data_IF_765733658434
#
_entry.id   IF_765733658434
#
_cell.length_a   1.000
_cell.length_b   1.000
_cell.length_c   1.000
_cell.angle_alpha   90.00
_cell.angle_beta   90.00
_cell.angle_gamma   90.00
#
_symmetry.space_group_name_H-M   'P 1'
#
loop_
_entity.id
_entity.type
_entity.pdbx_description
1 polymer ?
#
# COMPACT_ATOMS: atom_id res chain seq x y z
N UNK A 1 -10.38 -34.32 -10.10
CA UNK A 1 -11.02 -33.38 -9.67
C UNK A 1 -9.46 -32.58 -9.23
N UNK A 2 -8.98 -32.40 -8.94
CA UNK A 2 -7.89 -31.75 -8.53
C UNK A 2 -7.53 -31.03 -9.85
N UNK A 3 -6.70 -32.23 -10.50
CA UNK A 3 -5.74 -32.08 -11.62
C UNK A 3 -6.37 -31.11 -12.41
N UNK A 4 -7.94 -31.00 -12.83
CA UNK A 4 -9.00 -30.72 -14.08
C UNK A 4 -8.74 -29.28 -13.45
N UNK A 5 -9.53 -29.09 -11.99
CA UNK A 5 -9.82 -27.82 -11.56
C UNK A 5 -8.22 -27.22 -11.36
N UNK A 6 -6.96 -27.48 -11.46
CA UNK A 6 -5.62 -27.03 -11.54
C UNK A 6 -5.37 -26.47 -12.97
N UNK A 7 -5.83 -27.22 -13.94
CA UNK A 7 -5.55 -27.03 -15.35
C UNK A 7 -6.73 -25.29 -15.24
N UNK A 8 -7.97 -25.66 -15.04
CA UNK A 8 -9.05 -24.73 -15.81
C UNK A 8 -8.72 -23.75 -15.05
N UNK A 9 -7.81 -23.16 -13.33
CA UNK A 9 -7.54 -22.73 -12.83
C UNK A 9 -6.32 -21.79 -13.56
N UNK A 10 -4.98 -22.44 -14.40
CA UNK A 10 -4.07 -22.28 -15.26
C UNK A 10 -3.86 -21.89 -16.46
N UNK A 11 -5.35 -22.20 -16.92
CA UNK A 11 -5.94 -21.37 -18.56
C UNK A 11 -5.25 -22.61 -19.26
N UNK A 12 -4.65 -24.08 -18.85
CA UNK A 12 -3.83 -25.27 -19.52
C UNK A 12 -4.73 -25.86 -20.22
N UNK A 13 -5.97 -25.99 -20.34
CA UNK A 13 -6.79 -26.53 -21.28
C UNK A 13 -6.68 -27.58 -22.39
N UNK A 14 -7.42 -29.14 -22.21
CA UNK A 14 -7.11 -29.59 -23.19
C UNK A 14 -8.43 -29.85 -23.98
N UNK A 15 -8.36 -30.14 -25.39
CA UNK A 15 -9.67 -31.07 -25.85
C UNK A 15 -10.53 -31.60 -24.67
N UNK A 16 -9.82 -32.44 -23.96
CA UNK A 16 -10.50 -33.64 -23.81
C UNK A 16 -11.55 -33.25 -21.86
N UNK A 17 -11.48 -31.98 -21.67
CA UNK A 17 -11.34 -31.19 -20.72
C UNK A 17 -12.95 -31.28 -20.29
N UNK A 18 -13.93 -31.00 -21.16
CA UNK A 18 -14.79 -31.03 -21.42
C UNK A 18 -15.80 -32.80 -21.28
N UNK A 19 -15.43 -33.47 -21.57
CA UNK A 19 -15.41 -34.92 -21.67
C UNK A 19 -15.57 -35.41 -20.03
N UNK A 20 -14.13 -35.19 -19.80
CA UNK A 20 -13.89 -35.13 -18.07
C UNK A 20 -14.48 -34.35 -17.44
N UNK A 21 -15.01 -33.20 -17.40
CA UNK A 21 -15.90 -32.68 -16.84
C UNK A 21 -17.52 -33.47 -16.28
N UNK A 22 -17.92 -34.31 -17.84
CA UNK A 22 -18.87 -34.51 -17.65
C UNK A 22 -18.94 -35.99 -17.28
N UNK A 23 -17.87 -36.62 -16.79
CA UNK A 23 -17.70 -38.07 -16.28
C UNK A 23 -17.50 -37.67 -14.66
N UNK A 24 -16.80 -36.24 -14.42
CA UNK A 24 -16.74 -36.50 -13.07
C UNK A 24 -17.92 -35.76 -12.04
N UNK A 25 -19.16 -36.09 -13.01
CA UNK A 25 -20.03 -34.98 -12.41
C UNK A 25 -20.55 -33.67 -12.77
N UNK A 26 -19.14 -32.94 -13.13
CA UNK A 26 -19.38 -31.56 -13.21
C UNK A 26 -19.52 -30.83 -14.15
N UNK A 27 -20.34 -31.39 -15.36
CA UNK A 27 -20.85 -30.85 -16.79
C UNK A 27 -21.59 -29.54 -16.52
N UNK A 28 -22.05 -29.38 -15.24
CA UNK A 28 -22.89 -28.03 -14.77
C UNK A 28 -21.83 -26.65 -15.35
N UNK A 29 -20.75 -26.95 -14.67
CA UNK A 29 -19.36 -25.84 -15.26
C UNK A 29 -19.31 -25.36 -16.50
N UNK A 30 -20.15 -26.04 -17.81
CA UNK A 30 -20.26 -25.60 -18.76
C UNK A 30 -21.30 -24.36 -19.34
N UNK A 31 -22.35 -24.71 -17.95
CA UNK A 31 -23.19 -23.64 -17.79
C UNK A 31 -22.61 -22.38 -16.82
N UNK A 32 -24.31 -21.16 -17.05
CA UNK A 32 -24.20 -20.00 -16.36
C UNK A 32 -23.00 -20.49 -14.54
N UNK A 33 -22.50 -19.52 -14.20
CA UNK A 33 -21.66 -19.89 -13.15
C UNK A 33 -21.48 -18.81 -12.54
N UNK A 34 -21.06 -18.18 -10.93
CA UNK A 34 -20.54 -17.22 -10.52
C UNK A 34 -19.67 -17.64 -9.61
N UNK A 35 -18.51 -17.19 -9.13
CA UNK A 35 -17.24 -16.84 -9.03
C UNK A 35 -17.29 -17.03 -7.32
N UNK A 36 -16.91 -16.77 -6.31
CA UNK A 36 -16.75 -16.51 -4.96
C UNK A 36 -15.53 -16.31 -4.46
N UNK A 37 -14.53 -15.50 -4.48
CA UNK A 37 -13.54 -15.55 -3.94
C UNK A 37 -13.36 -15.40 -2.43
N UNK A 38 -12.69 -15.74 -1.50
CA UNK A 38 -13.12 -15.76 0.04
C UNK A 38 -11.65 -15.97 0.55
N UNK A 39 -11.38 -14.88 1.31
CA UNK A 39 -10.22 -14.75 1.98
C UNK A 39 -10.36 -14.19 3.35
N UNK A 40 -9.84 -14.85 4.55
CA UNK A 40 -9.32 -14.25 5.79
C UNK A 40 -8.77 -12.94 6.01
N UNK A 41 -9.14 -11.96 6.90
CA UNK A 41 -8.79 -10.82 7.27
C UNK A 41 -7.36 -11.50 8.27
N UNK A 42 -6.52 -10.93 7.92
CA UNK A 42 -5.17 -10.57 8.89
C UNK A 42 -5.27 -11.71 9.93
N UNK A 43 -4.61 -13.08 9.74
CA UNK A 43 -4.01 -14.04 10.56
C UNK A 43 -2.38 -13.16 10.86
N UNK A 44 -2.83 -13.40 12.78
CA UNK A 44 -1.70 -13.69 13.13
C UNK A 44 -1.11 -14.75 13.68
N UNK A 45 -1.98 -16.03 12.84
CA UNK A 45 -1.72 -17.05 14.11
C UNK A 45 -1.89 -18.10 12.38
N UNK A 46 -1.16 -19.14 12.64
CA UNK A 46 -1.23 -20.01 11.67
C UNK A 46 -3.22 -20.56 11.69
N UNK A 47 -3.72 -19.79 10.79
CA UNK A 47 -5.36 -20.85 10.61
C UNK A 47 -5.08 -21.71 10.34
N UNK A 48 -5.81 -22.93 11.04
CA UNK A 48 -6.38 -23.98 10.96
C UNK A 48 -7.21 -24.57 8.91
N UNK A 49 -6.69 -24.08 8.31
CA UNK A 49 -7.29 -24.26 6.93
C UNK A 49 -7.94 -25.18 6.50
N UNK A 50 -7.70 -26.62 7.55
CA UNK A 50 -8.56 -27.70 6.96
C UNK A 50 -10.13 -27.59 7.69
N UNK A 51 -10.46 -27.25 9.19
CA UNK A 51 -11.15 -26.35 9.90
C UNK A 51 -12.01 -25.65 9.16
N UNK A 52 -11.56 -24.69 8.60
CA UNK A 52 -12.03 -23.51 7.30
C UNK A 52 -12.77 -24.24 6.48
N UNK A 53 -12.18 -24.73 5.79
CA UNK A 53 -12.74 -25.64 4.37
C UNK A 53 -14.17 -26.48 5.10
N UNK A 54 -13.90 -27.16 6.47
CA UNK A 54 -14.97 -28.14 6.83
C UNK A 54 -16.40 -27.15 6.88
N UNK A 55 -15.90 -26.32 7.89
CA UNK A 55 -17.06 -25.16 8.06
C UNK A 55 -17.99 -24.61 6.30
N UNK A 56 -16.75 -24.21 5.51
CA UNK A 56 -17.58 -23.47 4.67
C UNK A 56 -18.65 -24.78 3.67
N UNK A 57 -17.58 -26.11 3.91
CA UNK A 57 -18.18 -26.97 2.72
C UNK A 57 -19.70 -27.07 3.71
N UNK A 58 -19.80 -27.49 4.61
CA UNK A 58 -20.83 -27.54 5.82
C UNK A 58 -21.91 -26.41 5.84
N UNK A 59 -21.51 -25.63 5.40
CA UNK A 59 -22.66 -24.68 5.29
C UNK A 59 -23.11 -24.87 3.66
N UNK A 60 -22.34 -24.62 2.92
CA UNK A 60 -23.05 -24.58 1.35
C UNK A 60 -23.36 -25.90 0.84
N UNK A 61 -23.36 -27.04 1.54
CA UNK A 61 -24.05 -28.57 1.18
C UNK A 61 -25.21 -28.14 0.60
N UNK A 62 -25.82 -27.99 1.43
CA UNK A 62 -27.40 -27.57 0.52
C UNK A 62 -27.89 -27.17 -0.87
N UNK A 63 -26.60 -25.91 -1.46
CA UNK A 63 -26.31 -25.96 -2.76
C UNK A 63 -26.07 -27.27 -3.87
N UNK A 64 -27.16 -27.26 -4.73
CA UNK A 64 -26.84 -28.64 -5.43
C UNK A 64 -25.85 -28.58 -6.14
N UNK A 65 -25.72 -27.62 -6.80
CA UNK A 65 -24.10 -27.59 -7.80
C UNK A 65 -23.50 -26.25 -7.68
N UNK A 66 -22.18 -26.98 -6.59
CA UNK A 66 -21.21 -26.27 -6.17
C UNK A 66 -19.75 -26.81 -6.00
N UNK A 67 -18.80 -26.24 -6.17
CA UNK A 67 -17.21 -26.64 -6.22
C UNK A 67 -16.33 -25.81 -5.13
N UNK A 68 -16.25 -25.79 -4.36
CA UNK A 68 -14.97 -25.42 -3.21
C UNK A 68 -13.47 -25.68 -3.61
N UNK A 69 -12.92 -25.13 -3.83
CA UNK A 69 -11.43 -24.89 -4.01
C UNK A 69 -10.34 -24.16 -2.93
N UNK A 70 -9.63 -25.02 -2.93
CA UNK A 70 -8.15 -24.19 -1.55
C UNK A 70 -7.20 -23.75 -2.41
N UNK A 71 -7.36 -21.94 -2.09
CA UNK A 71 -5.92 -21.66 -2.88
C UNK A 71 -4.78 -21.21 -1.74
N UNK A 72 -3.69 -20.80 -2.30
CA UNK A 72 -2.77 -20.52 -1.36
C UNK A 72 -3.09 -19.07 -0.30
N UNK A 73 -2.44 -19.22 0.64
CA UNK A 73 -2.89 -17.67 1.66
C UNK A 73 -3.99 -17.88 2.28
N UNK A 74 -4.62 -19.28 2.77
CA UNK A 74 -5.47 -19.05 3.40
C UNK A 74 -6.82 -18.85 2.77
N UNK A 75 -6.79 -18.82 1.24
CA UNK A 75 -8.23 -18.37 0.58
C UNK A 75 -8.47 -19.36 -0.51
N UNK A 76 -10.14 -19.35 -0.28
CA UNK A 76 -10.73 -20.19 -1.00
C UNK A 76 -11.30 -19.65 -2.18
N UNK A 77 -11.83 -20.59 -3.30
CA UNK A 77 -12.50 -20.37 -4.37
C UNK A 77 -13.86 -21.50 -4.49
N UNK A 78 -15.13 -20.47 -4.16
CA UNK A 78 -16.36 -20.88 -4.26
C UNK A 78 -16.84 -20.95 -5.33
N UNK A 79 -17.23 -21.69 -6.40
CA UNK A 79 -18.19 -21.68 -7.51
C UNK A 79 -19.49 -22.29 -7.33
N UNK A 80 -20.45 -21.67 -7.95
CA UNK A 80 -21.82 -21.69 -7.32
C UNK A 80 -22.71 -21.86 -9.26
N UNK A 81 -23.06 -23.03 -9.44
CA UNK A 81 -23.92 -22.85 -10.76
C UNK A 81 -25.13 -21.90 -9.86
N UNK A 82 -25.43 -20.75 -11.71
CA UNK A 82 -26.20 -19.78 -11.64
C UNK A 82 -27.46 -20.21 -12.60
N UNK A 83 -27.63 -21.34 -13.19
CA UNK A 83 -28.80 -21.38 -13.67
C UNK A 83 -30.02 -21.91 -13.17
N UNK A 84 -30.22 -21.80 -11.99
CA UNK A 84 -31.28 -21.97 -10.50
C UNK A 84 -31.00 -21.16 -9.53
N UNK A 85 -30.13 -20.32 -9.47
CA UNK A 85 -29.95 -19.46 -8.35
C UNK A 85 -29.91 -17.52 -9.05
N UNK A 86 -30.57 -16.88 -8.21
CA UNK A 86 -30.65 -15.63 -8.13
C UNK A 86 -29.01 -15.27 -6.99
N UNK A 87 -28.70 -14.28 -7.74
CA UNK A 87 -27.17 -13.84 -7.34
C UNK A 87 -27.44 -13.25 -6.07
N UNK A 88 -28.86 -13.31 -5.58
CA UNK A 88 -28.99 -12.31 -4.03
C UNK A 88 -29.20 -13.95 -3.36
N UNK A 89 -29.60 -15.09 -3.48
CA UNK A 89 -29.63 -16.40 -2.93
C UNK A 89 -28.47 -17.07 -2.89
N UNK A 90 -27.25 -16.65 -3.35
CA UNK A 90 -25.88 -16.80 -4.20
C UNK A 90 -25.54 -16.10 -2.28
N UNK A 91 -25.41 -14.42 -2.55
CA UNK A 91 -25.62 -13.51 -1.27
C UNK A 91 -25.68 -14.28 -0.28
N UNK A 92 -27.16 -14.40 -0.01
CA UNK A 92 -27.17 -15.08 1.39
C UNK A 92 -26.97 -15.98 1.51
N UNK A 93 -26.15 -17.09 1.44
CA UNK A 93 -25.54 -18.34 1.37
C UNK A 93 -23.98 -17.98 1.70
N UNK A 94 -23.05 -16.61 1.12
CA UNK A 94 -21.93 -16.20 1.68
C UNK A 94 -22.00 -15.73 2.82
N UNK A 95 -23.26 -14.72 3.08
CA UNK A 95 -23.26 -14.20 4.24
C UNK A 95 -23.45 -14.93 5.82
N UNK A 96 -23.99 -15.97 5.09
CA UNK A 96 -24.30 -17.42 6.26
C UNK A 96 -22.99 -17.99 6.85
N UNK A 97 -22.13 -18.25 5.51
CA UNK A 97 -20.78 -18.29 5.57
C UNK A 97 -19.94 -17.70 6.45
N UNK A 98 -19.82 -16.14 6.31
CA UNK A 98 -19.20 -15.42 7.12
C UNK A 98 -19.38 -15.46 8.55
N UNK A 99 -20.87 -15.28 8.69
CA UNK A 99 -21.61 -15.42 10.05
C UNK A 99 -21.05 -16.97 10.96
N UNK A 100 -21.27 -17.53 10.11
CA UNK A 100 -20.55 -19.27 10.70
C UNK A 100 -19.16 -19.22 11.26
N UNK A 101 -18.57 -19.03 10.38
CA UNK A 101 -16.95 -19.04 10.50
C UNK A 101 -16.27 -17.61 11.85
N UNK A 102 -17.39 -16.70 11.53
CA UNK A 102 -17.37 -15.96 12.60
C UNK A 102 -17.72 -16.38 14.16
N UNK A 103 -18.21 -17.23 14.01
CA UNK A 103 -19.08 -17.41 15.27
C UNK A 103 -18.18 -18.95 16.12
N UNK A 104 -17.57 -19.63 15.14
CA UNK A 104 -17.14 -20.72 15.59
C UNK A 104 -15.79 -21.15 15.38
N UNK A 105 -14.83 -19.54 14.98
CA UNK A 105 -13.43 -19.82 14.37
C UNK A 105 -13.52 -18.55 14.86
N UNK A 106 -14.10 -17.95 15.67
CA UNK A 106 -13.87 -16.16 15.40
C UNK A 106 -13.14 -14.93 14.44
N UNK A 107 -13.31 -15.60 13.15
CA UNK A 107 -12.61 -15.21 12.42
C UNK A 107 -13.26 -14.10 11.34
N UNK A 108 -12.57 -13.00 11.01
CA UNK A 108 -13.72 -12.62 9.91
C UNK A 108 -13.32 -12.56 8.08
N UNK A 109 -14.16 -13.03 7.84
CA UNK A 109 -14.49 -13.70 5.79
C UNK A 109 -14.14 -12.52 5.11
N UNK A 110 -13.45 -11.99 4.35
CA UNK A 110 -14.33 -10.80 2.80
C UNK A 110 -13.93 -11.88 1.89
N UNK A 111 -15.10 -11.59 1.15
CA UNK A 111 -15.71 -11.74 0.07
C UNK A 111 -15.41 -11.06 -1.10
N UNK A 112 -15.35 -11.74 -2.34
CA UNK A 112 -15.96 -10.94 -3.34
C UNK A 112 -16.35 -11.89 -4.60
N UNK A 113 -17.35 -11.47 -5.02
CA UNK A 113 -18.32 -12.24 -6.32
C UNK A 113 -18.32 -11.71 -7.17
N UNK A 114 -18.00 -12.70 -8.20
CA UNK A 114 -17.34 -12.29 -9.64
C UNK A 114 -19.05 -11.62 -10.13
N UNK A 115 -19.32 -11.28 -11.60
CA UNK A 115 -20.52 -11.21 -12.62
C UNK A 115 -20.26 -12.72 -13.23
N UNK A 116 -22.04 -13.35 -13.05
CA UNK A 116 -22.28 -14.62 -14.42
C UNK A 116 -21.41 -14.56 -15.56
N UNK A 117 -20.70 -15.97 -15.62
CA UNK A 117 -19.84 -16.06 -16.39
C UNK A 117 -20.39 -17.84 -16.26
N UNK A 118 -20.18 -17.85 -18.35
CA UNK A 118 -20.53 -19.11 -19.28
C UNK A 118 -20.08 -19.98 -19.81
N UNK A 119 -18.33 -19.78 -19.30
CA UNK A 119 -17.37 -19.98 -19.64
C UNK A 119 -17.00 -20.82 -18.83
N UNK A 120 -16.52 -22.07 -18.46
CA UNK A 120 -15.88 -22.82 -17.67
C UNK A 120 -13.94 -22.34 -17.56
N UNK A 121 -13.54 -21.99 -18.84
CA UNK A 121 -12.32 -21.30 -19.34
C UNK A 121 -12.12 -19.92 -18.91
N UNK A 122 -13.55 -19.40 -18.96
CA UNK A 122 -12.99 -18.32 -18.25
C UNK A 122 -12.83 -18.17 -16.67
N UNK A 123 -13.02 -19.13 -15.93
CA UNK A 123 -12.80 -19.13 -14.63
C UNK A 123 -11.16 -18.97 -13.99
N UNK A 124 -10.00 -18.68 -14.83
CA UNK A 124 -8.94 -18.44 -14.62
C UNK A 124 -8.63 -17.11 -14.43
N UNK A 125 -9.47 -16.69 -15.58
CA UNK A 125 -8.84 -15.09 -15.82
C UNK A 125 -10.30 -14.17 -14.80
N UNK A 126 -11.30 -14.95 -14.51
CA UNK A 126 -12.36 -14.25 -13.52
C UNK A 126 -11.90 -14.40 -12.39
N UNK A 127 -10.83 -15.67 -11.42
CA UNK A 127 -10.25 -15.73 -10.39
C UNK A 127 -9.15 -14.42 -10.61
N UNK A 128 -8.60 -14.50 -11.30
CA UNK A 128 -7.03 -13.18 -11.72
C UNK A 128 -7.95 -11.59 -11.48
N UNK A 129 -9.34 -11.72 -11.88
CA UNK A 129 -9.76 -10.10 -11.23
C UNK A 129 -10.71 -10.02 -10.41
N UNK A 130 -11.10 -11.27 -9.42
CA UNK A 130 -11.40 -11.41 -8.28
C UNK A 130 -10.19 -11.32 -7.54
N UNK A 131 -9.03 -11.62 -7.64
CA UNK A 131 -7.85 -11.56 -6.53
C UNK A 131 -7.41 -10.03 -6.72
N UNK A 132 -7.50 -9.37 -7.76
CA UNK A 132 -7.13 -7.85 -7.41
C UNK A 132 -7.60 -7.07 -7.39
N UNK A 133 -9.40 -7.26 -7.50
CA UNK A 133 -10.62 -6.42 -6.18
C UNK A 133 -10.54 -6.83 -5.32
N UNK A 134 -10.12 -8.35 -4.46
CA UNK A 134 -9.71 -8.11 -3.16
C UNK A 134 -8.89 -7.67 -2.64
N UNK A 135 -7.39 -7.48 -3.41
CA UNK A 135 -6.29 -6.97 -3.19
C UNK A 135 -6.62 -5.48 -2.94
N UNK A 136 -7.02 -4.58 -3.57
CA UNK A 136 -7.22 -3.41 -4.00
C UNK A 136 -8.60 -3.22 -2.74
N UNK A 137 -9.30 -3.88 -2.00
CA UNK A 137 -10.27 -3.91 -0.85
C UNK A 137 -9.36 -3.81 0.65
N UNK A 138 -8.47 -5.07 0.28
CA UNK A 138 -7.94 -5.29 1.34
C UNK A 138 -6.77 -3.85 1.82
N UNK A 139 -6.00 -3.17 0.83
CA UNK A 139 -5.82 -2.40 0.45
C UNK A 139 -6.04 -0.89 0.92
N UNK A 140 -7.25 -0.77 0.72
CA UNK A 140 -7.98 0.20 1.04
C UNK A 140 -8.44 0.29 2.91
N UNK A 141 -7.95 -0.47 3.30
CA UNK A 141 -8.23 -0.71 4.96
C UNK A 141 -9.31 -1.42 5.48
N UNK A 142 -10.32 -1.94 4.61
CA UNK A 142 -11.42 -2.91 4.67
C UNK A 142 -11.24 -4.25 5.67
N UNK A 143 -11.17 -4.45 6.47
CA UNK A 143 -11.36 -5.25 7.22
C UNK A 143 -12.41 -6.26 7.47
N UNK A 144 -13.22 -5.86 6.56
CA UNK A 144 -14.15 -7.04 6.49
C UNK A 144 -15.23 -6.26 5.19
N UNK A 145 -14.96 -7.57 4.30
CA UNK A 145 -15.66 -6.67 2.73
C UNK A 145 -16.75 -7.98 2.33
N UNK A 146 -17.85 -7.51 1.42
CA UNK A 146 -18.27 -8.18 0.44
C UNK A 146 -18.48 -7.62 -0.86
N UNK A 147 -17.48 -7.05 -1.58
CA UNK A 147 -17.59 -6.75 -2.99
C UNK A 147 -18.32 -7.61 -3.96
N UNK A 148 -18.97 -6.89 -4.97
CA UNK A 148 -19.04 -7.92 -6.37
C UNK A 148 -18.47 -7.37 -7.39
N UNK A 149 -18.50 -7.62 -8.67
CA UNK A 149 -18.37 -6.82 -9.70
C UNK A 149 -19.04 -5.97 -10.55
N UNK A 150 -18.93 -4.39 -10.34
CA UNK A 150 -19.19 -3.61 -10.92
C UNK A 150 -18.12 -3.39 -12.34
N UNK A 151 -19.00 -3.12 -13.63
CA UNK A 151 -18.41 -2.49 -14.28
C UNK A 151 -18.03 -1.46 -14.27
N UNK A 152 -17.27 -0.75 -13.86
CA UNK A 152 -16.08 0.21 -13.80
C UNK A 152 -16.02 1.10 -15.07
N UNK A 153 -16.26 1.50 -15.30
CA UNK A 153 -16.05 2.37 -16.81
C UNK A 153 -15.24 3.46 -15.96
N UNK A 154 -14.44 4.04 -16.06
CA UNK A 154 -13.49 5.02 -15.76
C UNK A 154 -12.96 5.12 -14.11
N UNK A 155 -11.62 4.55 -14.32
CA UNK A 155 -10.32 5.57 -13.82
C UNK A 155 -10.53 6.79 -13.39
N UNK A 156 -10.82 7.36 -12.60
CA UNK A 156 -10.34 8.74 -12.44
C UNK A 156 -8.62 8.86 -12.14
N UNK A 157 -7.89 9.24 -13.58
CA UNK A 157 -6.82 9.48 -13.50
C UNK A 157 -6.36 10.40 -12.54
N UNK A 158 -5.51 10.12 -11.53
CA UNK A 158 -5.52 11.43 -10.62
C UNK A 158 -3.67 11.53 -11.61
N UNK A 159 -3.82 13.11 -11.83
CA UNK A 159 -2.51 13.33 -12.65
C UNK A 159 -1.35 14.14 -11.56
N UNK A 160 -0.64 13.38 -11.47
CA UNK A 160 0.53 14.27 -10.79
C UNK A 160 1.19 15.07 -11.49
N UNK A 161 1.29 16.97 -11.25
CA UNK A 161 1.97 17.33 -12.52
C UNK A 161 2.84 18.58 -11.74
N UNK A 162 3.36 19.01 -12.22
CA UNK A 162 5.06 20.23 -11.80
C UNK A 162 3.87 21.15 -11.20
N UNK A 163 2.84 21.51 -11.18
CA UNK A 163 2.19 22.64 -10.28
C UNK A 163 1.87 21.82 -9.04
N UNK A 164 1.38 20.55 -8.73
CA UNK A 164 1.65 19.92 -7.19
C UNK A 164 2.69 19.55 -6.71
N UNK A 165 3.74 19.68 -7.70
CA UNK A 165 5.11 19.11 -6.73
C UNK A 165 5.78 20.31 -6.17
N UNK A 166 5.69 21.90 -7.39
CA UNK A 166 5.91 23.26 -6.87
C UNK A 166 5.56 23.68 -5.97
N UNK A 167 4.23 23.24 -5.77
CA UNK A 167 3.25 23.62 -4.10
C UNK A 167 3.51 22.94 -3.30
N UNK A 168 3.87 21.62 -3.28
CA UNK A 168 4.38 20.62 -2.01
C UNK A 168 5.92 21.43 -1.46
N UNK A 169 6.78 21.54 -3.00
CA UNK A 169 8.07 21.98 -2.35
C UNK A 169 8.17 23.48 -1.33
N UNK A 170 7.16 24.59 -1.77
CA UNK A 170 6.81 25.49 -1.41
C UNK A 170 6.06 25.40 -0.06
N UNK A 171 5.43 24.46 0.30
CA UNK A 171 4.47 24.54 1.45
C UNK A 171 5.72 23.92 2.60
N UNK A 172 6.35 22.98 2.17
CA UNK A 172 7.72 22.38 2.55
C UNK A 172 8.18 23.87 3.41
N UNK A 173 9.04 24.36 2.61
CA UNK A 173 9.45 25.36 2.70
C UNK A 173 9.26 26.51 3.54
N UNK A 174 8.00 26.67 3.61
CA UNK A 174 7.21 27.79 4.33
C UNK A 174 6.84 27.33 5.70
N UNK A 175 7.31 25.90 6.13
CA UNK A 175 7.02 25.75 7.17
C UNK A 175 5.77 24.25 7.73
N UNK A 176 4.38 24.65 6.40
CA UNK A 176 3.62 23.97 6.77
C UNK A 176 3.67 22.49 7.58
N UNK A 177 2.53 22.20 8.38
CA UNK A 177 2.60 20.61 8.62
C UNK A 177 2.90 19.63 7.58
N UNK A 178 3.65 18.74 7.75
CA UNK A 178 3.75 17.78 6.47
C UNK A 178 2.36 16.85 6.39
N UNK A 179 1.83 16.53 7.92
CA UNK A 179 0.71 15.68 8.00
C UNK A 179 -0.42 16.44 7.36
N UNK A 180 -0.91 17.82 7.09
CA UNK A 180 -1.91 18.96 6.51
C UNK A 180 -0.79 18.55 5.07
N UNK A 181 -0.28 19.02 4.48
CA UNK A 181 0.31 18.72 2.75
C UNK A 181 -0.21 17.62 2.36
N UNK A 182 0.22 16.23 3.06
CA UNK A 182 -0.13 14.90 2.75
C UNK A 182 -1.90 14.68 2.98
N UNK A 183 -2.81 15.06 4.20
CA UNK A 183 -4.15 14.93 3.53
C UNK A 183 -4.63 15.92 2.51
N UNK A 184 -4.25 16.73 1.94
CA UNK A 184 -4.55 17.62 0.86
C UNK A 184 -4.56 17.01 -0.22
N UNK A 185 -3.18 16.43 -0.50
CA UNK A 185 -2.39 15.15 -1.59
C UNK A 185 -3.77 14.29 -1.41
N UNK A 186 -3.81 13.09 -0.68
CA UNK A 186 -4.74 12.03 -0.61
C UNK A 186 -6.38 12.16 -0.36
N UNK A 187 -6.58 13.28 -0.13
CA UNK A 187 -7.71 14.22 -0.28
C UNK A 187 -8.66 14.23 -1.74
N UNK A 188 -7.23 14.72 -2.45
CA UNK A 188 -7.55 14.99 -4.17
C UNK A 188 -8.07 13.12 -4.77
N UNK A 189 -7.23 12.43 -4.00
CA UNK A 189 -7.56 11.18 -4.71
C UNK A 189 -8.58 10.13 -4.39
N UNK A 190 -9.73 9.85 -5.38
CA UNK A 190 -10.90 8.91 -5.30
C UNK A 190 -10.27 7.44 -4.57
N UNK A 191 -10.09 7.50 -2.94
CA UNK A 191 -9.45 6.43 -2.15
C UNK A 191 -10.24 4.67 -2.65
N UNK A 192 -11.81 5.68 -2.67
CA UNK A 192 -12.92 4.23 -2.98
C UNK A 192 -12.48 3.61 -4.66
N UNK A 193 -12.10 4.84 -5.55
CA UNK A 193 -12.12 3.71 -6.99
C UNK A 193 -10.60 3.60 -7.29
N UNK A 194 -9.88 4.11 -6.55
CA UNK A 194 -8.66 4.09 -7.21
C UNK A 194 -7.86 2.63 -7.01
N UNK A 195 -7.06 2.26 -7.36
CA UNK A 195 -6.20 1.05 -7.66
C UNK A 195 -5.24 1.13 -6.79
N UNK A 196 -4.63 -0.15 -6.21
CA UNK A 196 -3.51 -0.07 -5.25
C UNK A 196 -2.25 0.43 -6.23
N UNK A 197 -1.93 0.10 -7.82
CA UNK A 197 -1.15 0.38 -8.53
C UNK A 197 -1.39 1.80 -8.60
N UNK A 198 -2.29 2.10 -8.65
CA UNK A 198 -2.29 4.16 -8.71
C UNK A 198 -2.33 4.67 -7.14
N UNK A 199 -1.86 4.08 -6.05
CA UNK A 199 -1.35 5.10 -5.11
C UNK A 199 -0.32 4.44 -4.98
N UNK A 200 0.28 3.31 -5.35
CA UNK A 200 1.85 3.12 -5.56
C UNK A 200 2.67 3.59 -6.70
N UNK A 201 2.41 4.24 -7.35
CA UNK A 201 2.77 5.02 -8.51
C UNK A 201 3.09 6.67 -8.05
N UNK A 202 1.88 6.76 -7.39
CA UNK A 202 1.81 7.97 -7.01
C UNK A 202 2.61 8.48 -5.80
N UNK A 203 3.15 7.13 -5.17
CA UNK A 203 3.85 6.96 -4.03
C UNK A 203 5.51 7.10 -4.88
N UNK A 204 5.27 6.38 -5.79
CA UNK A 204 7.10 6.30 -6.00
C UNK A 204 6.95 7.57 -6.48
N UNK A 205 6.38 8.32 -7.49
CA UNK A 205 6.96 10.06 -8.03
C UNK A 205 7.17 10.92 -6.70
N UNK A 206 6.30 10.86 -5.66
CA UNK A 206 6.33 11.56 -4.58
C UNK A 206 7.42 11.17 -3.95
N UNK A 207 8.42 9.51 -3.91
CA UNK A 207 9.55 9.55 -3.41
C UNK A 207 11.17 9.94 -4.56
N UNK A 208 10.61 10.10 -5.79
CA UNK A 208 11.34 10.72 -6.39
C UNK A 208 11.80 12.35 -6.36
N UNK A 209 10.76 12.91 -6.35
CA UNK A 209 10.87 14.09 -6.03
C UNK A 209 11.41 14.55 -4.57
N UNK A 210 11.41 13.72 -3.79
CA UNK A 210 12.22 13.67 -2.40
C UNK A 210 13.33 13.52 -2.64
N UNK A 211 14.13 12.50 -3.26
CA UNK A 211 15.33 11.90 -3.57
C UNK A 211 15.95 13.29 -4.68
N UNK A 212 14.99 13.87 -5.68
CA UNK A 212 15.56 14.86 -6.54
C UNK A 212 16.34 15.93 -5.52
N UNK A 213 15.48 16.44 -4.57
CA UNK A 213 15.38 17.27 -3.67
C UNK A 213 16.44 17.13 -2.96
N UNK A 214 16.71 16.11 -1.95
CA UNK A 214 17.53 15.72 -1.21
C UNK A 214 19.49 15.73 -2.24
N UNK A 215 19.45 15.25 -3.51
CA UNK A 215 20.49 15.22 -4.09
C UNK A 215 20.96 16.94 -4.01
N UNK A 216 19.72 17.51 -5.04
CA UNK A 216 19.87 19.32 -5.34
C UNK A 216 20.37 19.37 -4.06
N UNK A 217 20.30 19.32 -2.63
CA UNK A 217 20.54 19.91 -1.42
C UNK A 217 21.92 19.63 -0.79
N UNK A 218 22.39 18.35 -1.49
CA UNK A 218 24.20 17.47 -1.12
C UNK A 218 23.61 17.32 -0.04
N UNK A 219 23.06 16.76 0.11
CA UNK A 219 22.19 15.56 1.59
C UNK A 219 22.59 14.38 1.09
N UNK A 220 23.26 13.52 1.77
CA UNK A 220 22.68 12.03 1.47
C UNK A 220 21.37 11.53 1.95
N UNK A 221 21.01 10.39 0.83
CA UNK A 221 20.49 9.81 1.01
C UNK A 221 19.99 9.00 2.55
N UNK A 222 21.14 8.46 3.29
CA UNK A 222 21.14 7.85 4.60
C UNK A 222 20.54 8.93 5.45
N UNK A 223 20.95 9.93 5.39
CA UNK A 223 20.27 11.05 6.36
C UNK A 223 18.54 10.70 6.61
N UNK A 224 17.84 10.22 5.13
CA UNK A 224 16.27 10.15 5.21
C UNK A 224 16.01 9.14 5.31
N UNK A 225 16.74 8.09 4.41
CA UNK A 225 16.48 6.61 4.46
C UNK A 225 17.39 5.67 4.85
N UNK A 226 17.06 5.07 6.26
CA UNK A 226 17.87 3.85 6.78
C UNK A 226 17.64 2.92 5.64
N UNK A 227 16.53 2.47 4.86
CA UNK A 227 16.51 1.14 4.69
C UNK A 227 17.17 1.17 3.20
N UNK A 228 17.78 0.16 2.87
CA UNK A 228 18.49 0.32 1.58
C UNK A 228 18.06 0.05 0.34
N UNK A 229 16.53 -0.23 0.00
CA UNK A 229 15.57 -0.52 -0.92
C UNK A 229 14.33 -0.09 -0.37
N UNK A 230 14.04 1.64 -0.92
CA UNK A 230 13.03 1.87 -0.19
C UNK A 230 11.60 1.51 -0.90
N UNK A 231 12.26 1.48 -2.53
CA UNK A 231 10.50 0.38 -3.45
C UNK A 231 10.63 -0.70 -2.83
N UNK A 232 11.31 -1.37 -2.45
CA UNK A 232 10.44 -3.00 -1.74
C UNK A 232 10.02 -2.10 -0.22
N UNK A 233 10.87 -1.51 0.55
CA UNK A 233 9.67 -1.42 1.80
C UNK A 233 8.22 -0.58 1.28
N UNK A 234 8.04 0.29 0.45
CA UNK A 234 7.14 1.00 -0.17
C UNK A 234 6.09 -0.18 -0.30
N UNK A 235 6.48 -0.98 -1.65
CA UNK A 235 5.56 -2.59 -2.09
C UNK A 235 5.34 -3.36 -1.22
N UNK A 236 5.99 -3.18 0.22
CA UNK A 236 5.89 -4.38 1.34
C UNK A 236 4.40 -4.11 2.38
N UNK A 237 4.06 -2.38 1.88
CA UNK A 237 2.99 -1.27 2.69
C UNK A 237 1.80 -1.95 2.50
N UNK A 238 0.91 -2.91 3.35
CA UNK A 238 -0.33 -3.82 2.91
C UNK A 238 -1.36 -2.62 2.52
N UNK A 239 -1.27 -1.42 3.15
CA UNK A 239 -2.57 -0.40 2.84
C UNK A 239 -1.76 0.94 3.27
N UNK A 240 -2.81 1.99 2.69
CA UNK A 240 -2.66 2.83 2.01
C UNK A 240 -2.03 3.97 3.50
N UNK A 241 -2.85 3.90 4.42
CA UNK A 241 -2.25 4.43 5.80
C UNK A 241 -0.97 4.09 6.15
N UNK A 242 -0.41 2.71 5.77
CA UNK A 242 0.88 2.41 6.22
C UNK A 242 1.84 3.31 4.81
N UNK A 243 1.45 3.30 3.78
CA UNK A 243 2.02 4.11 2.77
C UNK A 243 1.97 5.22 3.67
N UNK A 244 0.77 6.41 3.40
CA UNK A 244 0.62 7.82 4.25
C UNK A 244 1.42 8.22 4.88
N UNK A 245 1.74 7.18 5.78
CA UNK A 245 2.85 7.30 7.52
C UNK A 245 4.05 7.18 7.06
N UNK A 246 4.16 6.45 5.63
CA UNK A 246 5.50 6.27 5.19
C UNK A 246 6.42 7.27 4.75
N UNK A 247 5.44 7.85 3.72
CA UNK A 247 5.78 9.17 3.22
C UNK A 247 5.83 10.48 3.93
N UNK A 248 4.77 11.29 4.71
CA UNK A 248 4.93 11.58 5.68
C UNK A 248 6.38 11.37 6.57
N UNK A 249 6.65 10.91 7.34
CA UNK A 249 8.04 10.01 8.05
C UNK A 249 9.29 10.79 7.12
N UNK A 250 9.19 10.54 5.55
CA UNK A 250 10.10 10.62 4.82
C UNK A 250 10.52 12.39 4.80
N UNK A 251 9.26 12.80 4.00
CA UNK A 251 8.97 14.53 4.08
C UNK A 251 9.34 15.11 5.21
N UNK A 252 8.76 14.82 6.62
CA UNK A 252 9.31 15.78 8.21
C UNK A 252 10.54 15.77 7.95
N UNK A 253 11.61 14.94 7.83
CA UNK A 253 12.58 14.81 7.76
C UNK A 253 13.18 16.19 6.88
N UNK A 254 13.12 16.00 5.48
CA UNK A 254 13.37 16.93 4.16
C UNK A 254 12.78 18.11 4.52
N UNK A 255 11.78 18.52 5.67
CA UNK A 255 11.20 19.49 6.09
C UNK A 255 12.66 20.03 7.05
N UNK A 256 12.88 19.57 8.16
CA UNK A 256 13.98 19.67 9.08
C UNK A 256 15.21 20.09 8.44
N UNK A 257 15.60 19.25 7.44
CA UNK A 257 16.82 19.82 6.90
C UNK A 257 16.59 21.41 5.70
N UNK A 258 15.34 21.36 5.21
CA UNK A 258 14.86 22.72 4.44
C UNK A 258 15.41 23.73 5.21
N UNK A 259 14.30 23.41 6.17
CA UNK A 259 14.51 24.68 7.30
C UNK A 259 15.84 25.03 8.21
N UNK A 260 16.63 23.93 8.36
CA UNK A 260 17.98 24.26 9.18
C UNK A 260 19.00 25.18 8.24
N UNK A 261 18.81 24.51 6.64
CA UNK A 261 19.47 25.66 5.77
C UNK A 261 19.05 26.64 5.56
N UNK A 262 17.66 26.72 5.62
CA UNK A 262 17.12 28.29 5.50
C UNK A 262 17.62 29.16 6.76
N UNK A 263 17.89 28.55 8.08
CA UNK A 263 18.22 29.29 9.14
C UNK A 263 19.81 29.21 8.95
N UNK A 264 20.87 28.73 8.60
CA UNK A 264 22.03 28.78 8.17
C UNK A 264 22.24 29.65 6.82
N UNK A 265 21.80 29.84 6.29
CA UNK A 265 21.48 30.92 5.33
C UNK A 265 20.93 32.13 5.39
N UNK A 266 20.74 32.64 7.16
CA UNK A 266 20.85 33.49 7.39
C UNK A 266 21.82 33.87 8.57
N UNK A 267 22.43 33.13 8.73
CA UNK A 267 23.44 33.63 9.75
C UNK A 267 25.36 34.32 8.48
N UNK A 268 24.97 35.24 9.46
CA UNK A 268 26.45 36.08 8.90
C UNK A 268 27.65 34.97 8.25
N UNK A 269 28.60 35.83 6.85
CA UNK A 269 29.25 34.49 6.65
C UNK A 269 30.55 34.14 7.94
N UNK A 270 30.94 35.09 8.72
CA UNK A 270 31.77 34.81 9.81
C UNK A 270 30.75 33.62 10.62
N UNK A 271 29.72 33.87 11.21
CA UNK A 271 29.04 32.77 11.59
C UNK A 271 29.56 31.21 10.81
N UNK A 272 29.03 31.48 9.85
CA UNK A 272 28.54 29.84 8.77
C UNK A 272 30.35 29.03 9.05
N UNK A 273 31.08 29.73 8.40
CA UNK A 273 32.73 29.37 8.58
C UNK A 273 33.38 28.95 10.60
N UNK A 274 32.81 29.95 11.76
CA UNK A 274 32.74 29.40 12.80
C UNK A 274 32.04 28.05 12.97
N UNK A 275 30.83 27.40 12.36
CA UNK A 275 29.89 26.49 12.94
C UNK A 275 30.95 25.13 11.92
N UNK A 276 31.31 25.56 10.73
CA UNK A 276 32.63 24.77 10.01
C UNK A 276 33.21 24.42 10.61
N UNK A 277 34.04 25.14 11.30
CA UNK A 277 35.48 24.92 12.13
C UNK A 277 35.46 24.28 13.64
N UNK A 278 34.03 24.96 14.19
CA UNK A 278 33.37 23.76 15.31
C UNK A 278 33.40 22.16 14.70
N UNK A 279 32.64 21.96 13.18
CA UNK A 279 31.90 20.55 13.04
C UNK A 279 33.59 19.60 12.51
N UNK A 280 34.84 20.26 11.81
CA UNK A 280 35.75 19.94 11.92
C UNK A 280 36.49 19.15 12.86
N UNK A 281 36.56 20.17 14.08
CA UNK A 281 36.96 20.10 15.41
C UNK A 281 36.91 19.71 16.57
N UNK A 282 35.41 19.19 16.39
CA UNK A 282 34.93 18.97 17.61
C UNK A 282 35.00 18.14 18.48
N UNK A 283 36.21 17.11 17.96
CA UNK A 283 36.72 16.38 18.68
C UNK A 283 38.14 16.90 19.86
N UNK A 284 38.28 17.80 19.25
CA UNK A 284 39.84 18.54 19.69
C UNK A 284 39.09 19.59 21.05
N UNK A 285 39.98 20.20 21.97
CA UNK A 285 40.08 21.43 22.46
C UNK A 285 39.77 22.75 21.27
N UNK A 286 38.34 22.89 21.68
CA UNK A 286 38.19 24.45 20.67
C UNK A 286 38.48 25.74 21.42
N UNK A 287 38.88 26.79 21.08
CA UNK A 287 39.23 27.90 21.91
C UNK A 287 38.62 29.24 20.87
N UNK A 288 37.97 30.16 21.76
CA UNK A 288 37.20 31.13 20.96
C UNK A 288 38.43 32.09 20.07
N UNK A 289 39.35 31.97 20.94
CA UNK A 289 40.79 33.07 20.28
C UNK A 289 41.27 32.35 18.89
N UNK A 290 41.70 30.78 19.10
CA UNK A 290 42.06 30.33 18.14
C UNK A 290 41.13 29.77 16.77
N UNK A 291 39.85 29.91 16.81
CA UNK A 291 38.93 30.05 15.91
C UNK A 291 38.50 31.51 15.30
N UNK A 292 39.04 32.56 16.17
CA UNK A 292 38.80 34.16 16.02
C UNK A 292 40.00 33.87 14.76
N UNK A 293 41.03 33.98 15.47
CA UNK A 293 42.43 34.15 14.59
C UNK A 293 42.55 33.43 12.93
N UNK A 294 42.30 31.99 12.85
CA UNK A 294 41.63 31.56 11.77
C UNK A 294 40.51 31.71 11.05
N UNK A 295 39.63 32.81 11.55
CA UNK A 295 38.96 33.74 10.68
C UNK A 295 38.76 35.00 10.82
N UNK A 296 39.93 35.56 11.08
CA UNK A 296 40.75 36.72 10.32
C UNK A 296 39.63 37.60 11.33
N UNK A 297 39.04 37.51 12.80
CA UNK A 297 38.32 38.11 13.36
C UNK A 297 38.76 38.70 14.67
N UNK A 298 38.25 40.14 15.31
CA UNK A 298 38.62 39.54 16.73
C UNK A 298 37.39 38.68 17.29
N UNK A 299 37.63 37.95 18.45
CA UNK A 299 37.37 37.26 19.54
C UNK A 299 35.65 38.11 19.98
N UNK A 300 35.95 38.73 20.69
CA UNK A 300 34.90 40.02 20.85
C UNK A 300 33.91 39.94 19.50
N UNK A 301 34.22 40.58 18.47
CA UNK A 301 33.13 40.93 17.35
C UNK A 301 32.44 39.48 16.85
N UNK A 302 33.17 37.78 16.59
CA UNK A 302 32.97 36.38 16.70
C UNK A 302 31.98 36.25 17.93
N UNK A 303 32.31 36.28 19.15
CA UNK A 303 31.08 36.42 19.93
C UNK A 303 30.05 36.61 19.85
N UNK A 304 30.17 38.10 19.54
CA UNK A 304 28.72 39.15 19.43
C UNK A 304 27.78 38.38 18.53
N UNK A 305 28.59 38.41 17.41
CA UNK A 305 28.10 38.03 15.78
C UNK A 305 27.48 36.65 15.58
N UNK A 306 27.86 35.34 16.65
CA UNK A 306 27.72 34.02 16.68
C UNK A 306 26.28 34.17 17.54
N UNK A 307 26.56 34.65 18.61
CA UNK A 307 25.07 35.02 19.64
C UNK A 307 23.84 35.64 19.34
N UNK A 308 24.35 36.79 18.07
CA UNK A 308 23.19 37.62 17.67
C UNK A 308 22.40 36.89 16.62
N UNK A 309 23.40 35.86 15.84
CA UNK A 309 23.00 35.15 14.89
C UNK A 309 21.87 33.76 15.12
N UNK A 310 22.61 33.46 16.02
CA UNK A 310 21.92 31.75 16.82
C UNK A 310 21.54 31.84 18.29
N UNK A 311 21.30 32.71 18.81
CA UNK A 311 20.91 32.63 20.25
C UNK A 311 21.69 32.01 21.03
N UNK A 312 22.96 31.60 20.58
CA UNK A 312 23.58 30.54 21.42
C UNK A 312 25.54 31.21 21.59
N UNK A 313 25.90 31.13 23.40
CA UNK A 313 27.31 31.43 23.41
C UNK A 313 28.03 29.95 22.54
N UNK A 314 29.08 30.91 22.31
CA UNK A 314 30.38 29.71 21.43
C UNK A 314 31.26 29.04 22.67
#
# INVERSE_FOLDING_TARGET
KEHLMYSILHDRLEKKDAELLNELQMGWLMDEMVLVLVGEDQSNEATNTELLFALIDETIKYCKEYQIIKLENSQFLLIFSAKKKDLREIKEVVDQVGKNVKRFCGLNLSFVMSCEISDYKEIGKTLLACRKLFDDQRFKGKEQFFTSFQKTENSTNYHWGIEQEEKLLKDLAEGREVKAIFNDIFACIDKEHSSKNQILFLSVELLTLLLRKVEEMGVQEQEIFQEMNMYEKLSALETIEKIEKYLIQKYEKLQEIILEKRKRSFYSKIVREAIGYIRQNYSKKISLTEMAEQLAVSPAHLSRTFKKDTGMNI
#
